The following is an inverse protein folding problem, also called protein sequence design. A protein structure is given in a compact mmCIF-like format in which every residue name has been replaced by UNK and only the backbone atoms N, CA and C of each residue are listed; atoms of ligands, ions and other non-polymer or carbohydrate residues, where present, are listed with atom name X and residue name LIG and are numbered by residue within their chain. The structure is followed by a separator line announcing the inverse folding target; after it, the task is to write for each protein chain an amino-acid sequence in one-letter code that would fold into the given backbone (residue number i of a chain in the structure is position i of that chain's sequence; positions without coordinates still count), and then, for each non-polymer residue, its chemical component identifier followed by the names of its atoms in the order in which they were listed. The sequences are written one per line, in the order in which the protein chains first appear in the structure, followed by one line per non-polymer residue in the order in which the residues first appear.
data_IF_223954424431
#
_entry.id   IF_223954424431
#
_cell.length_a   1.000
_cell.length_b   1.000
_cell.length_c   1.000
_cell.angle_alpha   90.00
_cell.angle_beta   90.00
_cell.angle_gamma   90.00
#
_symmetry.space_group_name_H-M   'P 1'
#
loop_
_entity.id
_entity.type
_entity.pdbx_description
1 polymer ?
#
# COMPACT_ATOMS: atom_id res chain seq x y z
N UNK A 1 -12.30 -6.45 76.95
CA UNK A 1 -11.98 -4.78 76.00
C UNK A 1 -11.06 -4.54 76.76
N UNK A 2 -10.23 -4.50 76.28
CA UNK A 2 -9.13 -3.32 76.53
C UNK A 2 -8.98 -2.43 75.35
N UNK A 3 -9.55 -1.30 75.84
CA UNK A 3 -9.51 0.18 74.73
C UNK A 3 -8.38 0.32 74.43
N UNK A 4 -7.66 0.15 73.16
CA UNK A 4 -6.87 0.65 72.59
C UNK A 4 -7.10 2.00 72.37
N UNK A 5 -6.48 2.98 73.16
CA UNK A 5 -6.40 4.61 73.46
C UNK A 5 -6.09 5.34 71.68
N UNK A 6 -6.84 5.09 70.94
CA UNK A 6 -6.06 6.15 69.80
C UNK A 6 -5.70 7.72 69.94
N UNK A 7 -3.97 7.84 69.65
CA UNK A 7 -3.21 9.08 69.94
C UNK A 7 -2.79 9.54 68.59
N UNK A 8 -3.86 10.66 67.76
CA UNK A 8 -3.74 11.21 66.64
C UNK A 8 -2.48 11.80 66.88
N UNK A 9 -1.56 11.84 65.96
CA UNK A 9 -0.65 12.68 65.72
C UNK A 9 -0.82 13.81 65.32
N UNK A 10 -0.97 15.07 65.43
CA UNK A 10 -0.96 16.12 64.60
C UNK A 10 -0.02 16.96 63.88
N UNK A 11 0.14 16.97 62.57
CA UNK A 11 1.49 17.61 62.44
C UNK A 11 2.11 19.08 62.86
N UNK A 12 3.29 19.19 62.32
CA UNK A 12 3.91 20.51 62.56
C UNK A 12 2.59 21.67 62.54
N UNK A 13 2.11 22.64 63.38
CA UNK A 13 1.32 23.85 63.31
C UNK A 13 2.57 24.79 62.16
N UNK A 14 1.39 24.90 61.04
CA UNK A 14 1.40 25.48 59.43
C UNK A 14 1.83 24.96 58.29
N UNK A 15 1.84 23.54 58.94
CA UNK A 15 1.98 22.43 57.97
C UNK A 15 0.59 22.03 56.96
N UNK A 16 0.89 22.62 55.89
CA UNK A 16 -0.20 22.49 54.66
C UNK A 16 -0.54 20.66 54.69
N UNK A 17 -0.17 20.04 55.03
CA UNK A 17 -0.22 18.79 54.37
C UNK A 17 0.42 18.07 52.91
N UNK A 18 0.61 17.14 52.46
CA UNK A 18 0.70 16.58 51.30
C UNK A 18 -0.03 17.00 50.16
N UNK A 19 -1.01 17.44 50.36
CA UNK A 19 -1.83 17.79 49.41
C UNK A 19 -2.07 19.59 49.19
N UNK A 20 -0.71 19.86 48.59
CA UNK A 20 -0.15 21.06 47.79
C UNK A 20 -1.36 20.83 46.83
N UNK A 21 -2.47 21.54 45.90
CA UNK A 21 -2.94 20.79 44.67
C UNK A 21 -1.80 21.30 44.07
N UNK A 22 -1.86 19.90 42.86
CA UNK A 22 -0.87 20.12 41.60
C UNK A 22 -0.89 21.18 40.95
N UNK A 23 0.68 21.31 40.93
CA UNK A 23 1.39 22.97 40.63
C UNK A 23 0.40 23.44 39.56
N UNK A 24 0.20 24.78 39.48
CA UNK A 24 -0.73 24.94 37.95
C UNK A 24 -0.01 24.61 36.95
N UNK A 25 1.51 24.52 36.05
CA UNK A 25 1.53 23.75 35.22
C UNK A 25 1.07 22.30 35.13
N UNK A 26 0.69 21.76 36.26
CA UNK A 26 -0.09 19.93 36.31
C UNK A 26 -1.43 20.36 35.72
N UNK A 27 -2.13 21.40 36.60
CA UNK A 27 -3.42 21.50 36.07
C UNK A 27 -3.78 21.42 34.69
N UNK A 28 -2.43 22.82 34.44
CA UNK A 28 -2.45 22.96 32.58
C UNK A 28 -2.40 21.84 31.84
N UNK A 29 -1.39 20.95 32.54
CA UNK A 29 -0.79 19.97 31.14
C UNK A 29 -2.16 18.79 31.23
N UNK A 30 -2.89 18.79 32.50
CA UNK A 30 -4.33 17.67 32.60
C UNK A 30 -5.49 18.57 31.77
N UNK A 31 -5.41 19.48 31.46
CA UNK A 31 -6.44 20.31 30.73
C UNK A 31 -6.09 20.05 29.54
N UNK A 32 -5.00 20.49 28.57
CA UNK A 32 -4.42 20.11 27.32
C UNK A 32 -4.71 18.61 27.21
N UNK A 33 -4.53 17.62 27.53
CA UNK A 33 -4.37 16.35 27.69
C UNK A 33 -6.04 16.10 27.75
N UNK A 34 -7.38 16.69 28.11
CA UNK A 34 -8.23 16.07 28.54
C UNK A 34 -8.76 16.84 27.20
N UNK A 35 -8.93 18.33 26.62
CA UNK A 35 -8.95 19.05 25.54
C UNK A 35 -8.62 18.12 24.23
N UNK A 36 -7.99 16.64 24.49
CA UNK A 36 -7.78 15.92 23.07
C UNK A 36 -5.94 16.50 22.84
N UNK A 37 -5.19 17.59 23.60
CA UNK A 37 -4.00 18.28 22.97
C UNK A 37 -2.78 17.36 23.37
N UNK A 38 -2.48 15.75 23.45
CA UNK A 38 -1.44 15.41 22.90
C UNK A 38 -0.69 15.82 21.67
N UNK A 39 0.41 16.75 21.98
CA UNK A 39 1.49 16.74 21.28
C UNK A 39 1.49 15.52 20.83
N UNK A 40 1.33 14.58 19.53
CA UNK A 40 2.09 13.77 18.90
C UNK A 40 3.50 14.19 18.74
N UNK A 41 4.54 13.60 19.77
CA UNK A 41 5.56 13.90 19.11
C UNK A 41 6.03 13.49 17.91
N UNK A 42 6.67 15.02 17.47
CA UNK A 42 6.44 14.50 15.96
C UNK A 42 7.54 13.46 15.62
N UNK A 43 6.45 12.46 14.46
CA UNK A 43 7.19 11.07 14.14
C UNK A 43 8.54 11.03 13.96
N UNK A 44 9.20 9.81 14.18
CA UNK A 44 10.57 10.01 14.07
C UNK A 44 10.66 9.49 12.52
N UNK A 45 11.69 10.10 12.24
CA UNK A 45 11.70 10.29 10.43
C UNK A 45 11.99 8.37 9.97
N UNK A 46 11.27 8.12 9.56
CA UNK A 46 10.95 6.29 8.99
C UNK A 46 11.23 6.37 7.86
N UNK A 47 11.95 7.50 7.41
CA UNK A 47 12.02 7.18 5.81
C UNK A 47 10.97 6.35 4.97
N UNK A 48 9.62 6.27 5.26
CA UNK A 48 8.50 5.17 4.68
C UNK A 48 7.71 6.25 3.90
N UNK A 49 8.51 7.31 3.64
CA UNK A 49 7.72 8.54 2.12
C UNK A 49 8.98 8.33 1.45
N UNK A 50 10.19 8.11 1.54
CA UNK A 50 11.45 8.56 1.04
C UNK A 50 11.17 7.59 -0.50
N UNK A 51 11.30 8.37 -1.27
CA UNK A 51 11.25 8.22 -2.66
C UNK A 51 9.71 8.27 -3.60
N UNK A 52 10.07 7.97 -4.74
CA UNK A 52 8.95 8.64 -5.68
C UNK A 52 7.22 7.97 -5.15
N UNK A 53 6.00 8.34 -5.18
CA UNK A 53 4.80 8.21 -4.70
C UNK A 53 4.71 8.81 -3.19
N UNK A 54 5.65 9.07 -2.33
CA UNK A 54 5.14 9.30 -1.10
C UNK A 54 4.46 10.52 -0.44
N UNK A 55 4.56 11.70 -1.59
CA UNK A 55 2.84 12.77 -0.79
C UNK A 55 2.20 11.61 -1.21
N UNK A 56 1.91 11.16 -2.37
CA UNK A 56 0.46 10.22 -3.19
C UNK A 56 0.06 9.52 -1.70
N UNK A 57 1.37 8.95 -1.49
CA UNK A 57 0.48 7.43 -0.46
C UNK A 57 -0.02 8.22 0.74
N UNK A 58 0.53 9.18 1.27
CA UNK A 58 0.20 10.38 2.32
C UNK A 58 -1.37 10.77 2.09
N UNK A 59 -1.53 11.43 1.63
CA UNK A 59 -2.93 12.06 1.19
C UNK A 59 -3.97 10.99 0.52
N UNK A 60 -3.65 9.41 0.17
CA UNK A 60 -4.37 8.67 0.06
C UNK A 60 -4.93 7.61 1.51
N UNK A 61 -3.71 8.15 2.32
CA UNK A 61 -3.86 7.44 3.87
C UNK A 61 -4.23 8.16 4.54
N UNK A 62 -4.96 9.34 4.72
CA UNK A 62 -5.64 10.41 4.97
C UNK A 62 -6.75 10.29 4.58
N UNK A 63 -7.68 9.57 3.59
CA UNK A 63 -9.13 9.22 3.23
C UNK A 63 -9.62 8.74 4.44
N UNK A 64 -10.60 8.95 4.24
CA UNK A 64 -11.85 8.59 5.31
C UNK A 64 -11.95 7.18 5.56
N UNK A 65 -11.36 6.90 6.34
CA UNK A 65 -12.05 5.40 7.35
C UNK A 65 -12.73 5.06 7.44
N UNK A 66 -13.81 5.78 7.16
CA UNK A 66 -15.60 5.32 7.46
C UNK A 66 -15.84 4.48 5.69
N UNK A 67 -15.41 5.37 5.36
CA UNK A 67 -14.96 5.16 3.21
C UNK A 67 -14.75 3.79 3.07
N UNK A 68 -14.23 3.18 3.72
CA UNK A 68 -13.22 1.89 3.53
C UNK A 68 -13.77 0.76 4.03
N UNK A 69 -15.23 0.41 4.45
CA UNK A 69 -16.26 -0.66 4.71
C UNK A 69 -16.97 -0.34 3.35
N UNK A 70 -17.57 0.59 2.79
CA UNK A 70 -17.91 1.05 1.17
C UNK A 70 -17.00 0.65 0.00
N UNK A 71 -15.99 0.81 0.04
CA UNK A 71 -14.88 0.95 -0.81
C UNK A 71 -14.87 -0.86 -1.28
N UNK A 72 -14.82 -1.05 -2.77
CA UNK A 72 -13.85 -2.40 -3.37
C UNK A 72 -13.01 -2.67 -2.42
N UNK A 73 -12.19 -4.31 -2.74
CA UNK A 73 -11.14 -4.52 -1.82
C UNK A 73 -10.40 -5.14 -2.94
N UNK A 74 -9.05 -4.31 -2.95
CA UNK A 74 -7.65 -5.44 -3.90
C UNK A 74 -6.91 -5.58 -2.89
N UNK A 75 -6.49 -6.70 -3.22
CA UNK A 75 -5.18 -6.88 -2.76
C UNK A 75 -4.32 -7.33 -3.69
N UNK A 76 -2.89 -6.47 -3.32
CA UNK A 76 -1.50 -5.91 -3.84
C UNK A 76 -0.52 -6.78 -3.49
N UNK A 77 0.00 -7.93 -3.78
CA UNK A 77 1.21 -8.13 -3.65
C UNK A 77 2.42 -7.78 -4.34
N UNK A 78 3.67 -7.02 -3.66
CA UNK A 78 4.48 -6.07 -4.57
C UNK A 78 5.61 -7.10 -3.48
N UNK A 79 6.66 -7.31 -4.41
CA UNK A 79 7.90 -7.77 -4.25
C UNK A 79 9.14 -7.08 -5.02
N UNK A 80 10.27 -6.45 -4.88
CA UNK A 80 11.29 -5.87 -5.35
C UNK A 80 12.50 -7.27 -5.41
N UNK A 81 13.04 -7.24 -6.88
CA UNK A 81 13.37 -8.52 -7.03
C UNK A 81 15.05 -7.85 -7.66
N UNK A 82 16.06 -8.33 -6.99
CA UNK A 82 17.46 -7.74 -7.56
C UNK A 82 17.62 -8.29 -8.42
N UNK A 83 18.45 -7.67 -9.74
CA UNK A 83 19.03 -8.66 -11.10
C UNK A 83 19.97 -8.96 -11.44
N UNK A 84 20.95 -8.64 -10.06
CA UNK A 84 21.96 -9.20 -9.85
C UNK A 84 22.68 -10.68 -9.61
N UNK A 85 23.72 -10.68 -9.95
CA UNK A 85 24.07 -12.54 -10.45
C UNK A 85 22.85 -13.13 -10.98
N UNK A 86 22.45 -14.14 -10.48
CA UNK A 86 21.34 -15.35 -11.34
C UNK A 86 19.97 -14.76 -11.13
N UNK A 87 20.09 -13.50 -10.49
CA UNK A 87 18.54 -12.35 -10.62
C UNK A 87 18.14 -12.12 -11.80
N UNK A 88 18.76 -11.76 -13.27
CA UNK A 88 18.95 -11.75 -14.87
C UNK A 88 17.85 -13.01 -14.92
N UNK A 89 18.76 -14.34 -14.81
CA UNK A 89 18.14 -15.46 -15.44
C UNK A 89 16.67 -15.96 -14.48
N UNK A 90 16.80 -15.87 -13.26
CA UNK A 90 15.09 -15.64 -12.34
C UNK A 90 14.42 -15.02 -12.98
N UNK A 91 14.58 -13.59 -13.76
CA UNK A 91 13.58 -12.50 -14.17
C UNK A 91 13.15 -13.30 -15.48
N UNK A 92 14.06 -13.60 -16.49
CA UNK A 92 14.08 -14.67 -17.34
C UNK A 92 12.97 -15.93 -17.52
N UNK A 93 13.32 -16.38 -16.81
CA UNK A 93 12.36 -17.81 -15.95
C UNK A 93 11.14 -18.02 -15.46
N UNK A 94 10.50 -16.58 -14.83
CA UNK A 94 9.54 -15.70 -14.71
C UNK A 94 8.78 -15.84 -15.56
N UNK A 95 9.25 -14.48 -16.19
CA UNK A 95 8.58 -14.17 -17.40
C UNK A 95 7.86 -15.57 -18.32
N UNK A 96 8.72 -16.19 -18.78
CA UNK A 96 8.20 -17.10 -19.02
C UNK A 96 7.35 -18.32 -18.84
N UNK A 97 7.10 -18.16 -17.24
CA UNK A 97 6.81 -18.94 -16.31
C UNK A 97 5.16 -18.33 -16.21
N UNK A 98 5.08 -17.34 -16.41
CA UNK A 98 3.97 -16.26 -16.28
C UNK A 98 3.02 -16.30 -17.40
N UNK A 99 3.38 -16.10 -18.58
CA UNK A 99 3.03 -16.42 -20.25
C UNK A 99 2.48 -17.46 -20.12
N UNK A 100 2.89 -18.87 -19.81
CA UNK A 100 2.93 -20.14 -19.93
C UNK A 100 1.69 -20.44 -18.75
N UNK A 101 1.49 -19.93 -17.52
CA UNK A 101 0.68 -20.38 -16.59
C UNK A 101 -0.82 -19.22 -16.34
N UNK A 102 -0.50 -17.90 -17.33
CA UNK A 102 -1.50 -17.28 -17.51
C UNK A 102 -2.88 -17.96 -18.36
N UNK A 103 -3.66 -17.68 -18.35
CA UNK A 103 -4.73 -18.16 -19.17
C UNK A 103 -6.14 -17.03 -19.05
N UNK A 104 -6.60 -16.64 -20.13
CA UNK A 104 -7.50 -15.71 -20.51
C UNK A 104 -8.78 -16.36 -19.86
N UNK A 105 -10.07 -15.84 -20.12
CA UNK A 105 -11.46 -16.36 -19.22
C UNK A 105 -11.76 -17.51 -20.24
N UNK A 106 -11.86 -17.81 -21.30
CA UNK A 106 -11.73 -18.63 -22.34
C UNK A 106 -10.84 -19.84 -22.40
N UNK A 107 -9.72 -19.71 -21.54
CA UNK A 107 -8.52 -20.74 -21.42
C UNK A 107 -6.99 -20.47 -22.28
N UNK A 108 -7.05 -19.65 -23.30
CA UNK A 108 -6.13 -19.33 -24.35
C UNK A 108 -5.11 -18.88 -23.44
N UNK A 109 -3.84 -19.09 -24.01
CA UNK A 109 -2.89 -18.75 -23.24
C UNK A 109 -2.56 -17.01 -22.82
N UNK A 110 -2.03 -17.12 -21.93
CA UNK A 110 -1.54 -15.79 -21.77
C UNK A 110 -0.76 -14.50 -22.36
N UNK A 111 -1.47 -13.79 -22.93
CA UNK A 111 -0.26 -13.21 -23.86
C UNK A 111 -0.17 -11.95 -23.44
N UNK A 112 1.36 -11.58 -22.82
CA UNK A 112 2.21 -10.75 -22.80
C UNK A 112 1.18 -9.07 -22.90
N UNK A 113 1.16 -8.32 -21.95
CA UNK A 113 0.42 -6.88 -22.63
C UNK A 113 1.49 -5.83 -22.14
N UNK A 114 1.39 -4.45 -22.77
CA UNK A 114 2.29 -3.53 -21.64
C UNK A 114 1.00 -2.37 -22.31
N UNK A 115 1.20 -1.04 -21.63
CA UNK A 115 0.97 0.21 -21.69
C UNK A 115 0.19 0.19 -23.16
N UNK A 116 0.12 0.67 -24.32
CA UNK A 116 0.27 0.70 -25.50
C UNK A 116 -0.38 -0.74 -26.71
N UNK A 117 0.11 -1.54 -26.36
CA UNK A 117 0.09 -2.95 -27.15
C UNK A 117 -0.57 -3.96 -26.15
N UNK A 118 -1.28 -4.81 -27.03
CA UNK A 118 -2.28 -5.84 -26.49
C UNK A 118 -1.12 -7.38 -26.72
N UNK A 119 -0.15 -7.13 -27.35
CA UNK A 119 0.99 -7.80 -27.32
C UNK A 119 2.58 -7.50 -27.11
N UNK A 120 3.41 -8.03 -26.09
CA UNK A 120 4.43 -7.90 -26.12
C UNK A 120 5.09 -8.51 -26.30
N UNK A 121 6.63 -8.70 -26.70
CA UNK A 121 7.26 -10.06 -26.67
C UNK A 121 8.45 -9.74 -25.54
N UNK A 122 8.50 -10.66 -24.71
CA UNK A 122 9.40 -10.88 -23.64
C UNK A 122 10.49 -11.27 -23.36
N UNK A 123 11.15 -11.81 -24.54
CA UNK A 123 12.36 -11.37 -24.72
C UNK A 123 12.88 -9.86 -24.84
N UNK A 124 12.13 -8.72 -26.21
CA UNK A 124 11.91 -7.32 -25.96
C UNK A 124 12.05 -6.51 -24.85
N UNK A 125 11.40 -7.20 -24.02
CA UNK A 125 10.99 -6.35 -22.96
C UNK A 125 12.24 -6.74 -22.03
N UNK A 126 13.20 -8.18 -21.65
CA UNK A 126 14.05 -8.63 -20.83
C UNK A 126 15.44 -7.88 -21.68
N UNK A 127 15.75 -7.93 -22.78
CA UNK A 127 16.76 -6.73 -23.50
C UNK A 127 16.92 -5.32 -22.92
N UNK A 128 15.74 -5.16 -22.91
CA UNK A 128 15.36 -3.87 -22.66
C UNK A 128 15.63 -3.31 -20.97
N UNK A 129 15.83 -4.47 -20.06
CA UNK A 129 15.91 -4.47 -19.02
C UNK A 129 16.97 -4.66 -18.69
N UNK A 130 18.03 -5.06 -19.51
CA UNK A 130 18.82 -5.42 -19.37
C UNK A 130 20.15 -4.21 -18.02
N UNK A 131 21.06 -4.51 -17.23
CA UNK A 131 21.65 -3.26 -16.87
C UNK A 131 20.71 -2.57 -16.01
N UNK A 132 19.24 -3.28 -15.90
CA UNK A 132 18.45 -2.86 -14.43
C UNK A 132 18.91 -3.33 -12.78
N UNK A 133 19.21 -2.49 -11.84
CA UNK A 133 19.24 -3.02 -10.54
C UNK A 133 18.46 -3.61 -10.00
N UNK A 134 17.01 -3.59 -10.25
CA UNK A 134 15.93 -4.59 -9.70
C UNK A 134 14.86 -4.47 -10.84
N UNK A 135 13.75 -5.29 -9.93
CA UNK A 135 12.37 -4.88 -11.35
C UNK A 135 11.25 -5.21 -9.76
N UNK A 136 9.82 -4.42 -10.05
CA UNK A 136 9.19 -4.22 -9.22
C UNK A 136 8.32 -5.78 -9.87
N UNK A 137 7.77 -6.24 -8.89
CA UNK A 137 6.76 -7.39 -9.78
C UNK A 137 5.80 -7.27 -8.44
N UNK A 138 4.16 -7.03 -8.89
CA UNK A 138 3.03 -6.84 -8.46
C UNK A 138 1.97 -8.22 -8.94
N UNK A 139 1.18 -8.47 -7.84
CA UNK A 139 -0.45 -9.29 -8.30
C UNK A 139 -1.04 -8.66 -7.82
N UNK A 140 -2.15 -8.07 -8.56
CA UNK A 140 -2.84 -7.36 -7.84
C UNK A 140 -4.86 -8.42 -8.69
N UNK A 141 -5.35 -8.34 -7.31
CA UNK A 141 -6.37 -9.25 -7.31
C UNK A 141 -7.35 -8.23 -6.44
N UNK A 142 -8.88 -8.00 -7.21
CA UNK A 142 -9.59 -7.46 -7.04
C UNK A 142 -10.59 -8.37 -6.15
N UNK A 143 -11.39 -8.10 -5.11
CA UNK A 143 -12.67 -9.54 -4.85
C UNK A 143 -13.04 -9.87 -5.21
N UNK A 144 -13.94 -8.82 -6.38
CA UNK A 144 -14.87 -9.03 -7.21
C UNK A 144 -14.44 -9.10 -8.51
N UNK A 145 -13.50 -9.39 -8.74
CA UNK A 145 -12.72 -9.73 -10.22
C UNK A 145 -12.80 -10.63 -11.32
N UNK A 146 -13.91 -11.09 -10.70
CA UNK A 146 -14.83 -12.20 -11.52
C UNK A 146 -15.86 -11.39 -12.41
N UNK A 147 -16.34 -10.32 -11.98
CA UNK A 147 -17.15 -9.27 -12.81
C UNK A 147 -16.73 -8.99 -14.11
N UNK A 148 -15.00 -8.85 -14.20
CA UNK A 148 -14.69 -8.59 -15.18
C UNK A 148 -14.31 -9.28 -16.55
N UNK A 149 -14.63 -9.04 -17.56
CA UNK A 149 -14.21 -10.13 -18.82
C UNK A 149 -12.73 -10.14 -18.85
N UNK A 150 -12.27 -8.79 -18.80
CA UNK A 150 -10.83 -8.95 -18.89
C UNK A 150 -9.92 -8.15 -17.97
N UNK A 151 -9.21 -7.93 -17.64
CA UNK A 151 -8.25 -7.62 -16.76
C UNK A 151 -7.25 -5.92 -17.06
N UNK A 152 -7.65 -5.98 -18.41
CA UNK A 152 -6.30 -5.06 -18.89
C UNK A 152 -6.61 -3.99 -19.29
N UNK A 153 -7.75 -3.39 -18.95
CA UNK A 153 -8.37 -2.24 -18.57
C UNK A 153 -7.77 -1.41 -17.82
N UNK A 154 -8.32 -2.47 -16.31
CA UNK A 154 -8.11 -2.06 -15.11
C UNK A 154 -6.26 -1.34 -14.95
N UNK A 155 -5.75 -2.49 -15.20
CA UNK A 155 -4.18 -2.61 -15.02
C UNK A 155 -3.55 -1.74 -15.88
N UNK A 156 -3.93 -1.27 -17.27
CA UNK A 156 -3.20 0.09 -17.62
C UNK A 156 -3.84 1.34 -17.00
N UNK A 157 -5.43 1.41 -16.35
CA UNK A 157 -5.43 2.90 -15.69
C UNK A 157 -4.44 2.64 -14.55
N UNK A 158 -4.56 1.67 -13.87
CA UNK A 158 -3.72 1.87 -12.57
C UNK A 158 -2.10 2.11 -12.78
N UNK A 159 -1.59 1.14 -13.79
CA UNK A 159 -0.26 1.86 -14.53
C UNK A 159 -0.11 3.34 -14.80
N UNK A 160 -0.96 4.19 -15.64
CA UNK A 160 -1.63 5.23 -15.91
C UNK A 160 -1.22 5.92 -14.30
N UNK A 161 -1.85 5.89 -13.74
CA UNK A 161 -2.12 6.70 -12.12
C UNK A 161 -0.98 6.30 -11.30
N UNK A 162 -0.07 5.10 -11.33
CA UNK A 162 0.84 4.82 -10.88
C UNK A 162 2.17 6.24 -11.59
N UNK A 163 2.07 5.97 -12.53
CA UNK A 163 2.92 6.86 -13.29
C UNK A 163 2.80 8.17 -13.05
N UNK A 164 1.59 9.07 -12.64
CA UNK A 164 1.26 9.84 -11.97
C UNK A 164 1.41 10.34 -10.77
N UNK A 165 1.49 8.91 -10.14
CA UNK A 165 2.05 9.30 -8.67
C UNK A 165 3.41 9.37 -7.94
N UNK A 166 4.18 8.65 -9.27
CA UNK A 166 5.72 8.67 -8.83
C UNK A 166 6.11 9.89 -10.26
N UNK A 167 5.11 10.34 -10.88
CA UNK A 167 5.71 11.68 -11.59
C UNK A 167 6.93 11.76 -12.79
N UNK A 168 7.12 9.93 -13.35
CA UNK A 168 7.21 9.55 -14.37
C UNK A 168 6.87 7.94 -14.97
N UNK A 169 7.67 7.80 -16.05
CA UNK A 169 6.87 7.12 -17.07
C UNK A 169 7.46 5.70 -16.65
N UNK A 170 6.72 4.78 -16.40
CA UNK A 170 6.97 3.19 -16.12
C UNK A 170 7.18 2.25 -17.77
N UNK A 171 7.71 1.40 -17.37
CA UNK A 171 8.34 0.24 -18.81
C UNK A 171 7.78 -0.62 -17.71
N UNK A 172 6.59 -1.30 -18.21
CA UNK A 172 6.08 -2.35 -17.51
C UNK A 172 5.52 -3.40 -18.49
N UNK A 173 5.47 -4.94 -18.66
CA UNK A 173 4.53 -5.66 -18.87
C UNK A 173 3.62 -6.58 -18.02
N UNK A 174 2.52 -7.14 -18.62
CA UNK A 174 1.44 -7.57 -17.71
C UNK A 174 0.90 -8.71 -18.35
N UNK A 175 0.52 -9.76 -17.33
CA UNK A 175 -0.25 -10.82 -18.02
C UNK A 175 -1.36 -11.36 -16.62
N UNK A 176 -2.71 -11.61 -17.73
CA UNK A 176 -3.82 -11.76 -16.44
C UNK A 176 -4.28 -13.18 -16.03
N UNK A 177 -4.62 -13.93 -15.35
CA UNK A 177 -4.64 -15.45 -14.98
C UNK A 177 -6.17 -15.21 -14.52
N UNK A 178 -6.74 -16.04 -15.42
CA UNK A 178 -8.62 -16.35 -15.27
C UNK A 178 -8.47 -18.10 -14.93
N UNK A 179 -7.37 -18.80 -14.70
CA UNK A 179 -7.32 -20.07 -14.00
C UNK A 179 -7.89 -20.47 -12.78
N UNK A 180 -7.43 -19.43 -11.73
CA UNK A 180 -7.75 -19.19 -10.72
C UNK A 180 -8.74 -18.62 -10.29
N UNK A 181 -9.40 -19.50 -9.06
CA UNK A 181 -10.91 -18.40 -8.64
C UNK A 181 -11.06 -17.20 -8.24
N UNK A 182 -9.87 -16.58 -8.29
CA UNK A 182 -9.58 -15.41 -8.25
C UNK A 182 -9.13 -14.20 -9.31
N UNK A 183 -9.54 -14.11 -10.46
CA UNK A 183 -8.79 -13.43 -11.73
C UNK A 183 -7.97 -12.26 -11.29
N UNK A 184 -6.39 -12.23 -11.46
CA UNK A 184 -5.40 -11.06 -11.03
C UNK A 184 -4.70 -11.25 -11.89
N UNK A 185 -3.77 -9.95 -12.34
CA UNK A 185 -2.64 -9.21 -12.85
C UNK A 185 -1.41 -10.09 -12.41
N UNK A 186 -0.50 -10.59 -13.28
CA UNK A 186 0.96 -10.20 -12.94
C UNK A 186 1.03 -9.07 -13.28
N UNK A 187 2.23 -7.95 -12.86
CA UNK A 187 2.49 -6.92 -13.47
C UNK A 187 4.13 -7.20 -13.03
N UNK A 188 4.98 -6.76 -13.75
CA UNK A 188 6.27 -6.53 -13.72
C UNK A 188 6.61 -4.90 -14.65
N UNK A 189 7.17 -4.14 -13.17
CA UNK A 189 7.85 -3.39 -13.87
C UNK A 189 9.18 -2.89 -13.84
N UNK A 190 10.17 -2.20 -15.12
CA UNK A 190 11.61 -2.25 -14.81
C UNK A 190 11.67 -1.34 -13.63
N UNK A 191 12.84 -1.51 -13.35
CA UNK A 191 13.69 -0.68 -11.57
C UNK A 191 13.96 0.59 -12.46
N UNK A 192 14.13 1.19 -13.46
CA UNK A 192 14.32 2.39 -14.13
C UNK A 192 13.41 3.42 -14.12
N UNK A 193 13.69 4.42 -13.95
CA UNK A 193 12.77 5.94 -14.43
C UNK A 193 12.62 6.17 -15.49
N UNK A 194 12.14 6.87 -16.71
CA UNK A 194 11.84 7.77 -17.48
C UNK A 194 13.12 8.50 -18.43
N UNK A 195 14.05 9.01 -16.78
CA UNK A 195 15.59 9.37 -17.08
C UNK A 195 16.60 8.50 -17.26
N UNK A 196 16.32 7.47 -17.49
CA UNK A 196 17.07 5.90 -17.48
C UNK A 196 17.63 5.62 -15.32
N UNK A 197 17.51 6.74 -14.75
CA UNK A 197 17.82 6.45 -13.01
C UNK A 197 17.38 5.23 -12.31
N UNK A 198 17.49 4.64 -11.31
CA UNK A 198 17.02 4.06 -10.02
C UNK A 198 15.89 4.20 -10.33
N UNK A 199 14.76 3.76 -10.19
CA UNK A 199 13.28 3.76 -9.81
C UNK A 199 13.16 3.69 -8.62
N UNK A 200 13.27 4.49 -7.37
CA UNK A 200 13.12 4.30 -6.23
C UNK A 200 11.63 4.25 -5.44
N UNK A 201 10.71 3.90 -5.64
CA UNK A 201 8.78 4.07 -5.33
C UNK A 201 9.06 3.85 -3.17
N UNK A 202 8.64 5.22 -3.02
CA UNK A 202 8.22 5.06 -1.67
C UNK A 202 7.91 4.06 -0.82
N UNK A 203 8.17 3.26 0.50
CA UNK A 203 7.52 1.87 1.12
C UNK A 203 6.21 2.17 1.16
N UNK A 204 5.75 3.71 1.81
CA UNK A 204 4.42 3.53 1.81
C UNK A 204 3.12 3.55 0.95
N UNK A 205 3.86 3.93 -0.47
CA UNK A 205 3.20 3.87 -1.76
C UNK A 205 3.01 2.41 -2.18
N UNK A 206 4.08 1.57 -2.18
CA UNK A 206 4.23 -0.14 -2.02
C UNK A 206 3.17 -0.77 -1.26
N UNK A 207 3.06 0.01 0.06
CA UNK A 207 2.28 -0.89 1.36
C UNK A 207 0.64 -0.93 1.21
N UNK A 208 0.49 0.56 0.54
CA UNK A 208 -0.67 0.82 0.91
C UNK A 208 -1.24 1.61 -0.77
N UNK A 209 -0.54 2.64 -0.95
CA UNK A 209 -1.12 3.39 -2.27
C UNK A 209 -1.46 2.48 -3.27
N UNK A 210 -0.64 1.58 -3.65
CA UNK A 210 -0.98 1.02 -5.37
C UNK A 210 -2.34 0.14 -4.82
N UNK A 211 -2.65 -0.37 -3.77
CA UNK A 211 -4.33 -0.96 -3.54
C UNK A 211 -5.00 -0.23 -3.21
N UNK A 212 -4.61 1.45 -2.55
CA UNK A 212 -5.88 2.22 -2.54
C UNK A 212 -6.04 3.03 -4.16
N UNK A 213 -5.37 3.05 -4.40
CA UNK A 213 -5.63 3.47 -6.45
C UNK A 213 -6.24 2.37 -6.93
N UNK A 214 -5.99 1.34 -6.42
CA UNK A 214 -6.50 0.11 -7.41
C UNK A 214 -8.13 -0.27 -7.04
N UNK A 215 -7.93 0.15 -5.81
CA UNK A 215 -9.60 -0.33 -5.03
C UNK A 215 -10.88 1.05 -5.42
N UNK A 216 -9.76 2.44 -5.96
CA UNK A 216 -10.88 3.31 -6.49
C UNK A 216 -11.32 3.31 -7.89
N UNK A 217 -10.38 2.65 -8.78
CA UNK A 217 -10.49 2.21 -9.79
C UNK A 217 -11.81 0.89 -10.04
N UNK A 218 -11.27 0.03 -9.19
CA UNK A 218 -12.38 -0.69 -9.10
C UNK A 218 -13.79 -0.89 -8.68
N UNK A 219 -13.76 0.76 -7.29
CA UNK A 219 -14.86 1.45 -7.41
C UNK A 219 -15.12 1.99 -8.36
N UNK A 220 -14.74 2.81 -9.20
CA UNK A 220 -15.59 3.38 -10.47
C UNK A 220 -16.41 2.49 -11.37
N UNK A 221 -15.36 1.34 -11.48
CA UNK A 221 -16.17 0.32 -12.67
C UNK A 221 -17.48 -0.74 -12.04
N UNK A 222 -17.35 -0.88 -10.94
CA UNK A 222 -18.50 -1.71 -10.18
C UNK A 222 -19.32 -0.64 -9.18
N UNK A 223 -18.92 0.56 -9.03
CA UNK A 223 -19.50 1.16 -7.71
C UNK A 223 -19.05 0.84 -6.43
N UNK A 224 -19.46 1.08 -5.42
CA UNK A 224 -19.31 0.99 -4.07
C UNK A 224 -19.71 -0.16 -3.24
N UNK A 225 -19.23 -0.81 -2.26
CA UNK A 225 -19.93 -2.02 -1.81
C UNK A 225 -21.49 -1.72 -1.27
N UNK A 226 -22.44 -2.41 -1.53
CA UNK A 226 -23.48 -2.28 -1.43
C UNK A 226 -23.71 -2.70 0.27
N UNK A 227 -24.40 -2.34 1.05
CA UNK A 227 -24.91 -2.56 2.20
C UNK A 227 -25.11 -4.53 2.67
N UNK A 228 -25.36 -5.10 1.33
CA UNK A 228 -25.80 -6.64 1.54
C UNK A 228 -24.56 -7.60 1.22
N UNK A 229 -23.32 -6.48 0.58
CA UNK A 229 -22.47 -7.24 0.66
C UNK A 229 -20.79 -6.92 1.47
N UNK A 230 -21.32 -6.02 2.60
CA UNK A 230 -20.79 -5.82 3.46
C UNK A 230 -21.22 -6.59 4.69
N UNK A 231 -22.45 -7.19 4.67
CA UNK A 231 -22.94 -7.89 6.06
C UNK A 231 -22.65 -9.48 5.85
N UNK A 232 -22.21 -10.31 4.34
CA UNK A 232 -21.86 -11.33 4.03
C UNK A 232 -20.27 -11.30 4.25
#
# INVERSE_FOLDING_TARGET
MKDDEFRPKLGKIGSRGSKAGKRYAGQVRAAINRAGGRPQRGGRFTGSRTGRGGAAAALLKSRDRYAAFRQRRVIVKARVVKLAGKGADGARAHLRYLQRDGVTREGEPGELYGADSGRVDGKAFIDRADGDRHQFRFIVAAEDGIEYDDLKALTRRLMAQMQEDLGTKLDWVAVDHFNTGHPHSHIIVRGRDDRGENLVIAREYISSGIRERAAELVSLDLGPRTDREIEL
#
